data_IF_271434526680
#
_entry.id   IF_271434526680
#
_cell.length_a   1.000
_cell.length_b   1.000
_cell.length_c   1.000
_cell.angle_alpha   90.00
_cell.angle_beta   90.00
_cell.angle_gamma   90.00
#
_symmetry.space_group_name_H-M   'P 1'
#
loop_
_entity.id
_entity.type
_entity.pdbx_description
1 polymer ?
#
# COMPACT_ATOMS: atom_id res chain seq x y z
N UNK A 1 -9.51 -23.16 2.55
CA UNK A 1 -8.12 -23.03 2.85
C UNK A 1 -7.07 -23.48 2.16
N UNK A 2 -5.59 -22.47 1.64
CA UNK A 2 -4.81 -22.86 0.62
C UNK A 2 -3.83 -23.82 1.79
N UNK A 3 -3.13 -24.88 1.60
CA UNK A 3 -2.32 -25.87 1.77
C UNK A 3 -1.17 -25.15 2.91
N UNK A 4 -1.72 -24.14 3.58
CA UNK A 4 -0.26 -23.42 3.87
C UNK A 4 0.52 -22.90 3.50
N UNK A 5 0.22 -22.89 2.04
CA UNK A 5 1.38 -22.69 1.08
C UNK A 5 1.02 -21.26 0.55
N UNK A 6 2.35 -20.26 0.47
CA UNK A 6 2.09 -18.79 0.20
C UNK A 6 3.22 -18.48 -0.53
N UNK A 7 3.36 -17.52 -1.70
CA UNK A 7 3.82 -16.93 -2.70
C UNK A 7 4.35 -15.70 -2.17
N UNK A 8 5.35 -15.29 -0.86
CA UNK A 8 5.51 -14.47 -0.40
C UNK A 8 7.05 -14.25 -0.22
N UNK A 9 7.71 -13.55 -1.26
CA UNK A 9 9.22 -13.54 -1.45
C UNK A 9 10.01 -12.51 -1.32
N UNK A 10 9.36 -11.19 -0.73
CA UNK A 10 10.05 -10.12 -0.35
C UNK A 10 10.33 -10.49 1.01
N UNK A 11 11.36 -10.16 2.02
CA UNK A 11 11.61 -10.67 3.71
C UNK A 11 10.09 -9.71 4.39
N UNK A 12 9.97 -8.04 4.11
CA UNK A 12 9.20 -7.13 4.58
C UNK A 12 7.93 -7.97 4.29
N UNK A 13 7.13 -8.32 3.45
CA UNK A 13 6.14 -9.05 2.99
C UNK A 13 5.48 -10.37 4.10
N UNK A 14 7.06 -11.27 4.00
CA UNK A 14 6.87 -11.81 5.45
C UNK A 14 6.90 -11.67 6.77
N UNK A 15 7.35 -10.57 7.08
CA UNK A 15 7.21 -10.27 8.76
C UNK A 15 6.09 -9.47 8.77
N UNK A 16 5.62 -8.88 7.76
CA UNK A 16 3.81 -8.51 8.00
C UNK A 16 2.92 -9.68 7.50
N UNK A 17 3.25 -10.39 6.61
CA UNK A 17 2.15 -11.70 6.99
C UNK A 17 2.24 -12.64 8.43
N UNK A 18 3.51 -12.80 8.62
CA UNK A 18 3.58 -13.65 10.38
C UNK A 18 2.94 -12.97 11.19
N UNK A 19 3.14 -11.24 11.09
CA UNK A 19 2.36 -10.55 12.18
C UNK A 19 1.00 -10.55 11.96
N UNK A 20 0.53 -9.53 10.70
CA UNK A 20 -0.89 -9.58 11.06
C UNK A 20 -1.84 -10.68 10.26
N UNK A 21 -1.00 -11.88 9.82
CA UNK A 21 -2.39 -12.62 9.14
C UNK A 21 -1.91 -14.08 10.31
N UNK A 22 -1.00 -14.07 11.25
CA UNK A 22 -0.83 -15.59 11.99
C UNK A 22 -1.38 -16.63 12.00
N UNK A 23 -0.30 -16.90 10.90
CA UNK A 23 -0.69 -18.30 10.45
C UNK A 23 -0.53 -19.20 11.10
N UNK A 24 -0.15 -19.89 12.29
CA UNK A 24 -0.23 -20.42 13.62
C UNK A 24 1.71 -21.30 12.66
N UNK A 25 2.10 -22.33 13.52
CA UNK A 25 3.45 -22.72 13.30
C UNK A 25 3.76 -23.38 11.97
N UNK A 26 2.57 -23.59 11.03
CA UNK A 26 2.82 -23.89 9.97
C UNK A 26 2.55 -23.57 8.47
N UNK A 27 3.07 -22.61 7.93
CA UNK A 27 3.14 -22.27 6.58
C UNK A 27 4.48 -22.61 5.82
N UNK A 28 4.07 -22.59 4.65
CA UNK A 28 5.12 -23.02 3.58
C UNK A 28 5.33 -22.00 2.56
N UNK A 29 6.73 -21.43 2.39
CA UNK A 29 6.85 -20.30 1.01
C UNK A 29 6.76 -21.62 -0.06
N UNK A 30 6.04 -21.47 -0.79
CA UNK A 30 6.03 -22.28 -2.31
C UNK A 30 7.19 -22.22 -3.02
N UNK A 31 8.03 -22.83 -3.46
CA UNK A 31 9.10 -22.40 -4.04
C UNK A 31 8.40 -22.27 -5.84
N UNK A 32 7.32 -22.41 -6.19
CA UNK A 32 6.72 -21.95 -7.26
C UNK A 32 6.13 -20.91 -7.13
N UNK A 33 6.63 -19.67 -7.94
CA UNK A 33 5.90 -18.22 -8.20
C UNK A 33 4.78 -18.52 -9.10
N UNK A 34 3.42 -18.58 -8.63
CA UNK A 34 1.80 -19.15 -8.69
C UNK A 34 1.31 -17.46 -8.65
N UNK A 35 1.70 -16.37 -8.04
CA UNK A 35 1.04 -15.40 -8.28
C UNK A 35 1.47 -14.41 -9.37
N UNK A 36 2.84 -14.43 -10.03
CA UNK A 36 3.04 -13.71 -11.13
C UNK A 36 1.89 -14.24 -12.24
N UNK A 37 1.73 -15.88 -12.19
CA UNK A 37 0.56 -16.38 -13.61
C UNK A 37 -0.58 -15.60 -13.79
N UNK A 38 -1.04 -15.59 -12.41
CA UNK A 38 -2.69 -15.39 -12.07
C UNK A 38 -2.22 -13.84 -11.79
N UNK A 39 -1.21 -12.70 -12.08
CA UNK A 39 -1.26 -11.12 -12.02
C UNK A 39 -1.61 -10.90 -14.18
N UNK A 40 -0.01 -11.73 -14.50
CA UNK A 40 -0.39 -11.86 -15.66
C UNK A 40 -1.98 -11.99 -16.46
N UNK A 41 -2.47 -13.45 -16.29
CA UNK A 41 -3.88 -13.52 -16.61
C UNK A 41 -5.09 -12.87 -16.78
N UNK A 42 -4.95 -12.32 -15.16
CA UNK A 42 -5.86 -10.26 -14.67
C UNK A 42 -5.35 -9.63 -15.66
N UNK A 43 -4.24 -9.31 -15.89
CA UNK A 43 -3.96 -8.26 -17.15
C UNK A 43 -4.55 -8.43 -18.49
N UNK A 44 -4.23 -9.90 -18.74
CA UNK A 44 -5.08 -10.46 -19.96
C UNK A 44 -6.72 -10.61 -20.13
N UNK A 45 -7.16 -11.09 -18.49
CA UNK A 45 -8.69 -10.66 -18.63
C UNK A 45 -9.28 -9.24 -19.00
N UNK A 46 -8.20 -8.30 -18.37
CA UNK A 46 -8.46 -6.80 -18.35
C UNK A 46 -8.73 -6.11 -19.53
N UNK A 47 -7.83 -6.37 -20.48
CA UNK A 47 -7.72 -6.15 -21.99
C UNK A 47 -8.47 -6.65 -22.86
N UNK A 48 -9.26 -7.76 -22.04
CA UNK A 48 -10.53 -8.22 -23.03
C UNK A 48 -11.56 -7.48 -22.85
N UNK A 49 -11.48 -7.16 -21.61
CA UNK A 49 -13.07 -6.42 -21.01
C UNK A 49 -13.50 -7.23 -19.87
N UNK A 50 -13.45 -8.19 -19.93
CA UNK A 50 -13.35 -9.28 -18.48
C UNK A 50 -12.97 -8.91 -16.93
N UNK A 51 -13.85 -7.96 -16.57
CA UNK A 51 -13.69 -7.43 -15.14
C UNK A 51 -13.56 -8.17 -14.14
N UNK A 52 -14.78 -9.20 -14.72
CA UNK A 52 -14.95 -10.34 -13.15
C UNK A 52 -13.82 -11.53 -13.04
N UNK A 53 -13.22 -11.96 -14.84
CA UNK A 53 -11.83 -12.63 -14.92
C UNK A 53 -10.52 -12.32 -14.27
N UNK A 54 -10.63 -11.30 -14.47
CA UNK A 54 -9.77 -10.35 -13.88
C UNK A 54 -9.73 -9.98 -11.87
N UNK A 55 -10.74 -9.92 -11.72
CA UNK A 55 -10.81 -10.04 -10.27
C UNK A 55 -10.87 -11.41 -9.79
N UNK A 56 -11.26 -12.54 -10.00
CA UNK A 56 -11.53 -13.60 -9.75
C UNK A 56 -9.62 -14.09 -9.57
N UNK A 57 -8.91 -13.56 -10.88
CA UNK A 57 -7.63 -13.68 -10.31
C UNK A 57 -6.69 -13.35 -9.46
N UNK A 58 -7.16 -12.02 -9.59
CA UNK A 58 -6.52 -10.69 -8.27
C UNK A 58 -6.99 -11.54 -6.76
N UNK A 59 -7.88 -12.07 -6.61
CA UNK A 59 -8.43 -12.62 -5.13
C UNK A 59 -7.75 -13.95 -5.19
N UNK A 60 -7.63 -15.17 -6.12
CA UNK A 60 -6.37 -15.90 -6.29
C UNK A 60 -5.16 -15.83 -5.97
N UNK A 61 -4.66 -14.65 -6.35
CA UNK A 61 -3.31 -13.90 -5.70
C UNK A 61 -2.78 -13.84 -4.22
N UNK A 62 -4.15 -13.20 -3.98
CA UNK A 62 -4.56 -12.35 -2.43
C UNK A 62 -4.29 -13.54 -1.29
N UNK A 63 -4.86 -15.31 -1.84
CA UNK A 63 -4.88 -16.11 -1.11
C UNK A 63 -3.52 -16.62 -1.21
N UNK A 64 -2.79 -16.26 -2.02
CA UNK A 64 -1.10 -16.37 -1.97
C UNK A 64 -0.19 -15.47 -0.91
N UNK A 65 -0.78 -13.97 -1.44
CA UNK A 65 0.14 -13.19 -0.88
C UNK A 65 -0.94 -11.93 -0.50
N UNK A 66 -1.33 -12.43 1.27
CA UNK A 66 -2.35 -11.53 1.68
C UNK A 66 -2.00 -10.31 1.63
N UNK A 67 -0.35 -9.95 2.06
CA UNK A 67 -0.42 -8.06 2.33
C UNK A 67 0.00 -7.79 1.66
N UNK A 68 0.10 -8.22 -0.01
CA UNK A 68 0.58 -7.79 -1.03
C UNK A 68 -0.28 -6.46 -1.45
N UNK A 69 0.21 -5.05 -1.11
CA UNK A 69 -0.35 -3.38 -1.20
C UNK A 69 -0.83 -3.80 -2.91
N UNK A 70 0.10 -4.07 -3.54
CA UNK A 70 -0.11 -4.20 -5.12
C UNK A 70 -1.38 -5.02 -5.34
N UNK A 71 -1.30 -6.13 -4.63
CA UNK A 71 -2.93 -7.08 -5.09
C UNK A 71 -4.10 -6.51 -4.49
N UNK A 72 -4.07 -6.15 -3.25
CA UNK A 72 -4.99 -5.17 -2.55
C UNK A 72 -5.53 -4.27 -3.47
N UNK A 73 -4.74 -2.99 -4.07
CA UNK A 73 -5.17 -1.85 -5.34
C UNK A 73 -5.81 -2.79 -6.32
N UNK A 74 -5.44 -3.61 -6.92
CA UNK A 74 -5.91 -4.32 -8.19
C UNK A 74 -7.59 -4.45 -7.43
N UNK A 75 -7.55 -5.47 -6.59
CA UNK A 75 -8.97 -5.63 -6.34
C UNK A 75 -9.87 -4.63 -5.84
N UNK A 76 -9.31 -3.47 -5.15
CA UNK A 76 -10.14 -2.57 -4.89
C UNK A 76 -10.46 -2.31 -6.11
N UNK A 77 -9.57 -1.72 -7.64
CA UNK A 77 -9.91 -1.09 -8.50
C UNK A 77 -11.45 -1.90 -9.31
N UNK A 78 -11.28 -3.15 -9.26
CA UNK A 78 -11.62 -4.16 -9.94
C UNK A 78 -13.30 -4.12 -9.34
N UNK A 79 -13.50 -4.23 -7.94
CA UNK A 79 -14.85 -3.53 -7.25
C UNK A 79 -15.56 -1.86 -7.52
N UNK A 80 -14.65 -1.39 -7.76
CA UNK A 80 -14.67 0.16 -7.98
C UNK A 80 -15.26 0.04 -9.47
N UNK A 81 -14.97 -0.41 -10.44
CA UNK A 81 -15.38 -0.98 -11.42
C UNK A 81 -16.70 -1.41 -11.46
N UNK A 82 -16.95 -2.48 -10.94
CA UNK A 82 -18.26 -3.14 -10.59
C UNK A 82 -19.19 -2.48 -10.00
N UNK A 83 -19.29 -0.76 -9.29
CA UNK A 83 -19.76 -0.17 -8.69
C UNK A 83 -20.38 -1.25 -6.92
N UNK A 84 -19.27 -1.86 -6.93
CA UNK A 84 -19.76 -2.48 -5.71
C UNK A 84 -18.67 -1.55 -4.17
N UNK A 85 -19.48 -0.66 -3.56
CA UNK A 85 -18.88 0.36 -2.50
C UNK A 85 -18.30 -0.13 -1.30
N UNK A 86 -19.36 -1.17 -1.02
CA UNK A 86 -19.10 -1.92 0.42
C UNK A 86 -17.52 -3.32 0.25
N UNK A 87 -17.22 -3.39 -1.04
CA UNK A 87 -15.94 -4.16 -1.42
C UNK A 87 -14.99 -3.36 -1.30
N UNK A 88 -15.12 -1.86 -1.93
CA UNK A 88 -13.99 -1.30 -2.00
C UNK A 88 -13.54 -0.48 -1.10
N UNK A 89 -14.99 0.03 0.27
CA UNK A 89 -14.27 0.15 1.35
C UNK A 89 -13.77 -0.80 2.33
N UNK A 90 -14.14 -2.18 2.39
CA UNK A 90 -13.47 -3.05 3.19
C UNK A 90 -12.17 -3.71 2.33
N UNK A 91 -11.46 -3.40 1.64
CA UNK A 91 -10.61 -3.49 1.09
C UNK A 91 -9.36 -2.56 1.27
N UNK A 92 -9.87 -1.36 1.52
CA UNK A 92 -9.58 -0.20 1.47
C UNK A 92 -8.85 0.10 3.20
N UNK A 93 -9.81 -0.15 3.90
CA UNK A 93 -9.51 -0.56 5.13
C UNK A 93 -8.51 -1.54 5.38
N UNK A 94 -8.55 -2.81 5.20
CA UNK A 94 -7.86 -3.70 4.61
C UNK A 94 -6.44 -4.05 4.88
N UNK A 95 -6.39 -2.78 3.60
CA UNK A 95 -4.90 -2.53 3.49
C UNK A 95 -4.31 -1.47 3.82
N UNK A 96 -4.52 -1.10 4.44
CA UNK A 96 -3.69 0.11 5.85
C UNK A 96 -2.76 -0.37 6.64
N UNK A 97 -2.82 -1.62 7.15
CA UNK A 97 -1.57 -2.07 7.73
C UNK A 97 -0.38 -2.59 7.23
N UNK A 98 -0.84 -2.37 5.66
CA UNK A 98 0.96 -3.05 4.58
C UNK A 98 1.27 -1.53 3.97
N UNK A 99 0.56 -0.27 3.98
CA UNK A 99 1.02 0.82 3.44
C UNK A 99 2.37 0.94 4.65
N UNK A 100 4.05 0.97 3.35
CA UNK A 100 5.03 1.50 3.45
C UNK A 100 5.40 2.21 2.73
N UNK A 101 5.37 2.63 1.81
CA UNK A 101 5.52 3.94 0.89
C UNK A 101 4.17 5.18 1.11
N UNK A 102 4.91 6.47 0.89
CA UNK A 102 4.21 7.57 0.69
C UNK A 102 3.24 7.46 -0.07
N UNK A 103 3.53 6.64 -1.79
CA UNK A 103 2.71 6.41 -2.63
C UNK A 103 1.38 5.51 -2.27
N UNK A 104 1.86 4.70 -1.33
CA UNK A 104 0.84 2.99 -1.03
C UNK A 104 -0.27 4.57 0.03
N UNK A 105 0.53 5.04 0.83
CA UNK A 105 -0.56 5.81 1.79
C UNK A 105 -1.69 6.94 1.21
N UNK A 106 -0.57 7.75 0.21
CA UNK A 106 -1.53 8.34 -0.93
C UNK A 106 -3.20 7.95 -1.58
N UNK A 107 -2.61 6.43 -1.97
CA UNK A 107 -3.56 5.67 -2.52
C UNK A 107 -4.22 5.61 -1.57
N UNK A 108 -4.15 4.89 -0.47
CA UNK A 108 -5.23 4.78 0.49
C UNK A 108 -6.23 5.53 0.85
N UNK A 109 -5.49 6.78 1.19
CA UNK A 109 -6.33 8.30 1.44
C UNK A 109 -7.40 8.61 0.12
N UNK A 110 -7.00 8.51 -1.21
CA UNK A 110 -7.52 8.46 -2.29
C UNK A 110 -8.70 7.60 -2.75
N UNK A 111 -8.61 6.16 -2.29
CA UNK A 111 -9.37 5.48 -2.14
C UNK A 111 -10.49 6.00 -1.26
N UNK A 112 -10.00 6.06 0.23
CA UNK A 112 -11.36 6.33 0.95
C UNK A 112 -12.24 7.91 0.38
N UNK A 113 -11.53 8.72 0.13
CA UNK A 113 -11.46 9.96 -0.80
C UNK A 113 -12.80 9.37 -1.23
N UNK A 114 -12.89 8.58 -2.54
CA UNK A 114 -13.46 8.35 -3.27
C UNK A 114 -14.85 7.41 -2.50
N UNK A 115 -14.49 6.90 -1.73
CA UNK A 115 -15.83 6.18 -0.85
C UNK A 115 -16.46 7.28 0.03
N UNK A 116 -15.81 8.08 0.44
CA UNK A 116 -16.93 8.94 1.32
C UNK A 116 -17.50 10.03 0.31
N UNK A 117 -17.09 10.23 -0.41
CA UNK A 117 -17.70 10.80 -1.87
C UNK A 117 -19.04 10.61 -2.07
N UNK A 118 -19.10 9.06 -2.05
CA UNK A 118 -20.11 8.04 -2.55
C UNK A 118 -21.17 7.79 -1.49
N UNK A 119 -20.63 8.09 -0.60
CA UNK A 119 -21.79 8.09 0.71
C UNK A 119 -21.82 9.20 1.39
N UNK A 120 -21.89 10.28 0.63
CA UNK A 120 -22.67 11.64 0.64
C UNK A 120 -21.47 12.88 1.91
N UNK A 121 -20.45 12.44 2.00
CA UNK A 121 -19.58 13.20 2.77
C UNK A 121 -18.26 13.91 2.14
N UNK A 122 -19.04 14.90 1.01
CA UNK A 122 -18.17 15.59 0.10
C UNK A 122 -16.85 16.68 1.00
N UNK A 123 -17.36 16.29 2.66
CA UNK A 123 -15.67 17.53 3.13
C UNK A 123 -14.96 16.93 3.42
N UNK A 124 -15.41 15.71 4.07
CA UNK A 124 -14.27 14.37 4.42
C UNK A 124 -13.54 13.63 3.12
N UNK A 125 -14.55 13.80 2.08
CA UNK A 125 -13.77 13.05 0.53
C UNK A 125 -12.62 14.32 0.48
N UNK A 126 -12.93 15.71 0.67
CA UNK A 126 -11.62 16.83 0.23
C UNK A 126 -10.82 17.07 1.22
N UNK A 127 -10.60 16.69 2.07
CA UNK A 127 -10.16 16.56 3.53
C UNK A 127 -8.66 15.08 3.13
N UNK A 128 -9.66 13.93 2.80
CA UNK A 128 -8.81 12.80 2.38
C UNK A 128 -7.90 13.06 0.88
N UNK A 129 -8.59 13.41 -0.05
CA UNK A 129 -8.10 14.21 -1.09
C UNK A 129 -6.88 15.04 -1.10
N UNK A 130 -6.92 16.05 -0.41
CA UNK A 130 -5.60 17.11 -0.21
C UNK A 130 -4.70 16.14 1.06
N UNK A 131 -4.74 15.67 2.10
CA UNK A 131 -3.92 14.78 3.16
C UNK A 131 -3.33 13.89 1.99
N UNK A 132 -3.68 13.19 0.84
CA UNK A 132 -2.92 12.22 0.03
C UNK A 132 -2.08 12.85 -0.74
N UNK A 133 -2.15 14.31 -1.32
CA UNK A 133 -0.71 15.12 -1.78
C UNK A 133 -0.15 15.63 -1.03
N UNK A 134 0.06 15.84 0.41
CA UNK A 134 1.04 15.87 0.90
C UNK A 134 2.06 14.72 1.25
N UNK A 135 1.96 13.27 0.47
CA UNK A 135 2.58 12.35 0.92
C UNK A 135 2.94 12.23 -0.94
N UNK A 136 1.83 12.60 -1.92
CA UNK A 136 2.07 11.96 -3.47
C UNK A 136 1.44 12.99 -3.90
N UNK A 137 2.37 13.54 -4.87
CA UNK A 137 1.56 14.50 -6.01
C UNK A 137 0.71 13.62 -6.82
N UNK A 138 -0.69 13.99 -6.73
CA UNK A 138 -0.99 13.00 -8.10
C UNK A 138 -2.00 14.03 -9.08
N UNK A 139 -1.90 14.08 -10.62
CA UNK A 139 -3.34 14.65 -11.09
C UNK A 139 -4.57 14.41 -10.94
N UNK A 140 -4.66 12.79 -10.71
CA UNK A 140 -5.73 12.14 -10.03
C UNK A 140 -6.39 13.40 -8.86
N UNK A 141 -5.37 13.10 -7.81
CA UNK A 141 -6.01 14.10 -6.46
C UNK A 141 -6.33 15.38 -7.07
N UNK A 142 -5.61 16.04 -8.02
CA UNK A 142 -6.05 17.54 -8.46
C UNK A 142 -7.23 17.63 -9.06
N UNK A 143 -7.55 16.85 -9.71
CA UNK A 143 -8.63 16.81 -10.88
C UNK A 143 -9.89 15.97 -9.59
N UNK A 144 -10.08 15.23 -8.90
CA UNK A 144 -11.07 15.35 -8.24
C UNK A 144 -11.45 16.25 -7.18
N UNK A 145 -10.06 16.53 -6.42
CA UNK A 145 -10.38 18.03 -6.26
C UNK A 145 -11.22 18.97 -6.65
N UNK A 146 -10.83 19.36 -7.87
CA UNK A 146 -11.23 20.62 -8.95
C UNK A 146 -12.74 20.32 -9.01
N UNK A 147 -13.26 18.89 -9.35
CA UNK A 147 -14.36 18.10 -9.91
C UNK A 147 -15.16 18.78 -8.43
N UNK A 148 -14.89 18.36 -7.09
CA UNK A 148 -15.68 18.32 -5.76
C UNK A 148 -15.89 21.03 -5.88
N UNK A 149 -14.78 20.94 -5.98
CA UNK A 149 -15.50 22.63 -5.82
C UNK A 149 -15.81 23.01 -6.74
N UNK A 150 -16.08 22.42 -7.91
CA UNK A 150 -16.91 22.74 -9.31
C UNK A 150 -18.42 22.65 -9.06
N UNK A 151 -18.52 20.94 -8.53
CA UNK A 151 -19.84 20.57 -7.73
C UNK A 151 -20.20 21.29 -6.32
N UNK A 152 -19.44 21.55 -5.65
CA UNK A 152 -19.88 22.08 -4.49
C UNK A 152 -20.02 23.74 -4.61
N UNK A 153 -19.90 24.46 -5.18
CA UNK A 153 -19.73 25.91 -5.98
C UNK A 153 -18.43 26.67 -5.00
N UNK A 154 -17.71 26.26 -4.40
CA UNK A 154 -16.56 26.75 -3.82
C UNK A 154 -15.34 26.28 -3.82
N UNK A 155 -14.38 27.17 -3.70
CA UNK A 155 -12.82 26.30 -3.21
C UNK A 155 -12.64 26.04 -2.39
N UNK A 156 -12.00 24.64 -2.76
CA UNK A 156 -11.59 24.17 -0.96
C UNK A 156 -10.77 25.17 -0.58
N UNK A 157 -11.02 25.19 0.85
CA UNK A 157 -9.88 25.67 1.75
C UNK A 157 -8.56 25.22 2.02
N UNK A 158 -6.96 26.30 1.66
CA UNK A 158 -6.06 25.84 2.07
C UNK A 158 -5.69 25.60 3.41
N UNK A 159 -6.13 24.15 3.82
CA UNK A 159 -5.80 23.31 5.13
C UNK A 159 -4.51 23.29 5.35
N UNK A 160 -4.29 23.49 6.85
CA UNK A 160 -2.83 23.15 7.06
C UNK A 160 -2.67 21.75 6.98
N UNK A 161 -1.82 21.09 7.53
CA UNK A 161 -1.44 19.61 7.80
C UNK A 161 -2.18 18.90 9.00
N UNK A 162 -1.96 20.10 9.95
CA UNK A 162 -2.88 19.88 11.05
C UNK A 162 -3.99 19.80 10.96
N UNK A 163 -4.86 20.70 10.48
CA UNK A 163 -6.08 20.63 10.08
C UNK A 163 -6.69 19.36 9.60
N UNK A 164 -5.86 18.99 8.54
CA UNK A 164 -6.40 17.85 7.89
C UNK A 164 -6.51 16.53 8.95
N UNK A 165 -5.27 16.46 9.91
CA UNK A 165 -4.99 15.21 10.30
C UNK A 165 -6.14 15.46 11.43
N UNK A 166 -6.12 16.27 12.26
CA UNK A 166 -7.55 16.81 13.35
C UNK A 166 -8.94 16.19 12.68
N UNK A 167 -9.20 16.75 11.42
CA UNK A 167 -10.52 16.21 10.84
C UNK A 167 -10.59 14.63 10.30
N UNK A 168 -9.01 14.12 9.80
CA UNK A 168 -9.30 12.84 9.56
C UNK A 168 -9.61 11.72 11.13
N UNK A 169 -8.34 12.57 11.90
CA UNK A 169 -8.89 12.13 13.59
C UNK A 169 -10.07 12.09 14.23
N UNK A 170 -10.95 12.84 13.77
CA UNK A 170 -12.19 12.84 14.29
C UNK A 170 -13.25 11.77 13.80
N UNK A 171 -12.62 11.33 12.20
CA UNK A 171 -13.74 10.72 11.16
C UNK A 171 -13.34 8.69 11.81
N UNK A 172 -12.12 8.83 13.04
CA UNK A 172 -11.42 7.38 13.01
C UNK A 172 -10.98 7.48 11.71
N UNK A 173 -10.03 7.62 11.21
CA UNK A 173 -9.39 7.36 9.99
C UNK A 173 -7.56 7.98 10.31
N UNK A 174 -7.13 6.70 10.39
CA UNK A 174 -5.91 6.97 10.56
C UNK A 174 -5.08 7.88 9.81
N UNK A 175 -4.00 8.75 10.54
CA UNK A 175 -2.99 9.99 9.74
C UNK A 175 -1.92 9.47 9.82
N UNK A 176 -0.81 8.74 10.06
CA UNK A 176 0.10 8.11 9.68
C UNK A 176 0.33 6.33 9.32
N UNK A 177 1.53 6.46 8.79
CA UNK A 177 1.80 4.81 8.76
C UNK A 177 1.89 3.80 9.84
N UNK A 178 1.71 3.04 9.85
CA UNK A 178 1.49 2.21 10.83
C UNK A 178 2.54 1.73 11.46
N UNK A 179 2.70 1.97 13.06
CA UNK A 179 4.10 2.10 14.11
C UNK A 179 4.46 0.75 13.71
N UNK A 180 3.60 -0.46 14.08
CA UNK A 180 3.92 -1.41 14.08
C UNK A 180 4.46 -2.41 12.81
N UNK A 181 3.92 -1.65 11.53
CA UNK A 181 4.44 -1.70 10.35
C UNK A 181 5.87 -1.37 9.92
N UNK A 182 6.09 -0.58 10.58
CA UNK A 182 7.26 0.56 10.43
C UNK A 182 8.32 -0.45 11.08
N UNK A 183 8.10 -0.54 12.47
CA UNK A 183 9.04 -1.57 13.08
C UNK A 183 9.39 -3.03 12.59
N UNK A 184 8.31 -3.65 11.89
CA UNK A 184 8.43 -5.29 11.35
C UNK A 184 9.38 -4.82 9.78
N UNK A 185 9.23 -3.68 9.02
CA UNK A 185 9.80 -3.52 8.09
C UNK A 185 11.56 -3.36 8.03
N UNK A 186 11.45 -2.44 9.10
CA UNK A 186 12.91 -2.02 9.99
C UNK A 186 13.78 -3.46 10.04
N UNK A 187 12.88 -4.47 11.22
CA UNK A 187 13.31 -5.63 11.76
C UNK A 187 13.81 -6.68 10.45
N UNK A 188 13.16 -6.43 9.43
CA UNK A 188 12.92 -6.97 8.24
C UNK A 188 13.86 -6.79 7.56
N UNK A 189 14.65 -5.39 7.12
CA UNK A 189 15.61 -5.29 6.60
C UNK A 189 16.99 -5.58 7.57
N UNK A 190 17.12 -5.44 9.33
CA UNK A 190 18.47 -6.28 9.83
C UNK A 190 18.57 -7.79 9.65
N UNK A 191 17.52 -8.42 9.16
CA UNK A 191 17.36 -9.76 8.88
C UNK A 191 18.08 -9.93 7.81
N UNK A 192 17.76 -9.14 6.70
CA UNK A 192 17.91 -9.93 5.71
C UNK A 192 19.58 -9.09 5.25
N UNK A 193 20.03 -8.13 6.26
CA UNK A 193 21.73 -7.63 6.18
C UNK A 193 22.36 -8.89 7.21
N UNK A 194 21.95 -9.10 8.05
CA UNK A 194 22.05 -10.62 8.43
C UNK A 194 22.40 -11.67 7.38
N UNK A 195 21.92 -12.22 6.46
CA UNK A 195 21.84 -13.12 5.94
C UNK A 195 22.08 -12.52 3.94
N UNK A 196 23.38 -11.29 4.18
CA UNK A 196 23.68 -10.95 3.29
C UNK A 196 23.26 -10.41 2.47
N UNK A 197 21.76 -10.55 2.35
CA UNK A 197 20.77 -10.13 1.13
C UNK A 197 20.95 -8.68 1.26
N UNK A 198 21.28 -7.79 0.77
CA UNK A 198 21.77 -6.33 0.36
C UNK A 198 20.70 -5.74 0.17
N UNK A 199 20.32 -6.11 -1.64
CA UNK A 199 18.87 -5.51 -1.77
C UNK A 199 17.89 -5.34 -1.38
N UNK A 200 17.23 -6.94 -0.36
CA UNK A 200 16.04 -6.93 0.21
C UNK A 200 16.05 -5.52 1.04
N UNK A 201 17.50 -5.60 1.77
CA UNK A 201 17.80 -4.90 3.39
C UNK A 201 17.61 -3.29 3.18
N UNK A 202 18.05 -3.01 1.73
CA UNK A 202 18.10 -1.62 0.91
C UNK A 202 16.57 -1.49 1.02
N UNK A 203 16.19 -2.21 0.14
CA UNK A 203 14.33 -1.87 0.01
C UNK A 203 13.58 -1.48 1.22
N UNK A 204 14.01 -2.64 2.39
CA UNK A 204 12.95 -2.40 3.73
C UNK A 204 13.58 -1.03 4.11
N UNK A 205 14.69 -0.83 4.19
CA UNK A 205 15.71 0.29 4.67
C UNK A 205 14.81 1.74 3.95
N UNK A 206 14.80 2.14 2.66
CA UNK A 206 14.42 2.61 1.91
C UNK A 206 12.79 2.91 2.26
N UNK A 207 11.91 1.64 2.35
CA UNK A 207 10.76 1.75 2.91
C UNK A 207 10.25 2.86 3.97
N UNK A 208 11.00 2.47 5.24
CA UNK A 208 11.43 2.92 6.14
C UNK A 208 11.83 4.38 6.23
N UNK A 209 12.64 5.02 5.39
CA UNK A 209 13.23 6.11 4.99
C UNK A 209 11.91 7.36 4.44
N UNK A 210 11.33 6.43 3.40
CA UNK A 210 10.64 7.32 2.80
C UNK A 210 9.20 8.03 3.69
N UNK A 211 9.27 7.18 4.62
CA UNK A 211 7.77 7.75 5.27
C UNK A 211 8.37 8.32 7.25
N UNK A 212 9.50 7.83 7.51
CA UNK A 212 9.79 8.41 8.51
C UNK A 212 10.97 9.83 8.13
N UNK A 213 11.91 10.21 7.16
CA UNK A 213 12.97 10.87 7.11
C UNK A 213 13.95 10.61 8.39
N UNK A 214 14.02 9.17 9.03
CA UNK A 214 14.79 8.67 9.97
C UNK A 214 16.25 9.45 9.35
N UNK A 215 17.11 9.74 10.65
CA UNK A 215 18.55 10.23 9.56
C UNK A 215 19.36 8.88 10.18
N UNK A 216 18.98 8.34 11.04
CA UNK A 216 19.64 7.34 11.49
C UNK A 216 19.30 5.93 10.50
N UNK A 217 18.05 5.79 9.97
CA UNK A 217 17.69 5.06 8.46
C UNK A 217 18.48 5.38 7.27
N UNK A 218 18.49 6.59 7.23
CA UNK A 218 19.49 6.87 6.13
C UNK A 218 20.67 6.91 5.93
N UNK A 219 21.84 6.94 6.89
CA UNK A 219 22.77 6.93 7.01
C UNK A 219 23.24 5.43 6.99
N UNK A 220 22.70 4.62 7.31
CA UNK A 220 22.46 2.81 6.70
C UNK A 220 22.01 2.99 5.67
N UNK A 221 21.61 3.26 4.63
CA UNK A 221 21.55 3.16 3.54
C UNK A 221 22.89 3.67 2.67
N UNK A 222 23.13 4.92 2.87
CA UNK A 222 24.08 5.53 2.31
C UNK A 222 25.29 4.49 3.11
N UNK A 223 25.55 4.00 3.91
CA UNK A 223 26.61 3.19 3.98
C UNK A 223 26.80 2.02 3.06
N UNK A 224 25.05 1.37 2.60
CA UNK A 224 24.97 0.13 2.41
C UNK A 224 25.43 0.31 0.78
N UNK A 225 24.87 1.42 -0.12
CA UNK A 225 25.38 1.97 -1.41
C UNK A 225 26.85 2.24 -1.35
N UNK A 226 27.55 2.52 -0.73
CA UNK A 226 28.66 2.96 -0.76
C UNK A 226 29.57 1.72 -0.88
N UNK A 227 29.42 1.06 -0.39
CA UNK A 227 30.03 -0.56 0.04
C UNK A 227 29.57 -1.16 -1.38
N UNK A 228 28.60 -1.33 -1.66
CA UNK A 228 27.98 -2.09 -3.19
C UNK A 228 28.73 -1.50 -4.19
N UNK A 229 29.00 -0.35 -4.12
CA UNK A 229 29.88 0.54 -5.10
C UNK A 229 31.91 0.42 -5.25
N UNK A 230 32.00 0.30 -4.33
CA UNK A 230 33.29 -0.39 -3.96
C UNK A 230 33.81 -1.79 -4.42
N UNK A 231 32.68 -3.15 -4.04
CA UNK A 231 32.92 -4.15 -4.69
C UNK A 231 32.59 -4.59 -6.10
N UNK A 232 32.26 -3.12 -6.52
CA UNK A 232 31.91 -3.24 -8.32
C UNK A 232 33.36 -3.54 -9.06
N UNK A 233 34.48 -2.50 -8.66
CA UNK A 233 35.17 -1.97 -8.80
C UNK A 233 36.54 -2.34 -8.34
N UNK A 234 36.60 -4.06 -8.18
CA UNK A 234 37.81 -4.82 -7.50
C UNK A 234 36.97 -6.19 -8.43
#
# INVERSE_FOLDING_TARGET
MSDGKVCIYHISELFLYEYYCQPGDYYEVDPEDKVTPLLQKAAEEEKRGGLMGALQCYEKAHELNPVSTTIYYRIIDGYYRLGNHAMVKRYTDEVYPYCATRAELAAYYRWLGWYYLEEYQPELSEALYRYSTLFDQSAQAENEIHYLETALGRKMPDYSAKELQEQLSNAEIPVAANSVTLALIYRAGEEALQRANIRQALDCYEMVYDLTADREVGEKIAEMVTHSREDERL
#
